data_IF_206831645167
#
_entry.id   IF_206831645167
#
_cell.length_a   1.000
_cell.length_b   1.000
_cell.length_c   1.000
_cell.angle_alpha   90.00
_cell.angle_beta   90.00
_cell.angle_gamma   90.00
#
_symmetry.space_group_name_H-M   'P 1'
#
loop_
_entity.id
_entity.type
_entity.pdbx_description
1 polymer ?
#
# COMPACT_ATOMS: atom_id res chain seq x y z
N UNK A 1 19.43 -15.20 -11.78
CA UNK A 1 18.78 -13.81 -11.49
C UNK A 1 16.88 -14.89 -11.47
N UNK A 2 16.54 -14.64 -9.89
CA UNK A 2 15.08 -15.29 -10.04
C UNK A 2 14.59 -14.24 -10.64
N UNK A 3 13.74 -14.54 -11.44
CA UNK A 3 13.11 -13.13 -12.33
C UNK A 3 11.87 -13.57 -11.51
N UNK A 4 11.37 -13.09 -10.45
CA UNK A 4 10.14 -12.52 -9.60
C UNK A 4 9.09 -12.41 -10.35
N UNK A 5 8.00 -12.79 -10.54
CA UNK A 5 6.66 -12.94 -11.17
C UNK A 5 6.00 -10.89 -10.53
N UNK A 6 5.42 -10.11 -11.54
CA UNK A 6 5.13 -9.01 -10.81
C UNK A 6 3.42 -9.91 -10.40
N UNK A 7 3.49 -9.16 -9.01
CA UNK A 7 2.18 -9.43 -8.35
C UNK A 7 0.86 -8.71 -9.02
N UNK A 8 0.69 -7.88 -9.90
CA UNK A 8 -0.11 -7.21 -10.42
C UNK A 8 -0.76 -7.94 -11.77
N UNK A 9 0.59 -8.49 -12.52
CA UNK A 9 0.16 -9.18 -13.52
C UNK A 9 -0.13 -10.65 -13.33
N UNK A 10 0.15 -11.34 -12.08
CA UNK A 10 -0.26 -13.01 -11.94
C UNK A 10 -1.88 -12.46 -11.66
N UNK A 11 -2.27 -11.63 -10.38
CA UNK A 11 -3.75 -11.21 -10.27
C UNK A 11 -4.35 -11.22 -11.05
N UNK A 12 -3.67 -10.54 -12.25
CA UNK A 12 -4.97 -10.53 -13.64
C UNK A 12 -4.74 -12.09 -14.36
N UNK A 13 -3.61 -12.94 -14.59
CA UNK A 13 -3.92 -13.45 -15.05
C UNK A 13 -4.80 -14.91 -14.04
N UNK A 14 -4.65 -14.78 -12.55
CA UNK A 14 -5.72 -15.48 -12.15
C UNK A 14 -7.12 -15.24 -12.75
N UNK A 15 -6.88 -13.98 -11.99
CA UNK A 15 -8.57 -13.39 -12.51
C UNK A 15 -9.16 -13.83 -14.44
N UNK A 16 -8.27 -14.14 -15.27
CA UNK A 16 -8.57 -14.99 -16.82
C UNK A 16 -8.11 -16.10 -16.47
N UNK A 17 -7.90 -16.87 -15.91
CA UNK A 17 -8.10 -18.27 -15.90
C UNK A 17 -9.09 -18.80 -14.83
N UNK A 18 -9.67 -18.41 -13.95
CA UNK A 18 -10.91 -17.87 -13.14
C UNK A 18 -12.10 -17.72 -13.95
N UNK A 19 -12.06 -16.64 -14.54
CA UNK A 19 -13.73 -16.21 -15.60
C UNK A 19 -13.82 -17.15 -16.20
N UNK A 20 -12.85 -17.55 -16.85
CA UNK A 20 -13.77 -18.34 -18.11
C UNK A 20 -13.82 -19.96 -18.23
N UNK A 21 -13.41 -20.71 -17.06
CA UNK A 21 -14.00 -22.33 -16.55
C UNK A 21 -13.83 -22.98 -17.78
N UNK A 22 -12.52 -22.87 -18.90
CA UNK A 22 -12.15 -24.16 -20.05
C UNK A 22 -11.45 -25.10 -18.87
N UNK A 23 -11.64 -26.21 -19.67
CA UNK A 23 -10.82 -27.24 -18.76
C UNK A 23 -9.61 -26.85 -19.49
N UNK A 24 -9.39 -26.28 -20.88
CA UNK A 24 -8.20 -26.57 -20.76
C UNK A 24 -7.70 -24.96 -21.68
N UNK A 25 -6.42 -24.41 -21.17
CA UNK A 25 -6.36 -23.12 -21.75
C UNK A 25 -4.85 -23.41 -22.24
N UNK A 26 -4.57 -23.17 -23.24
CA UNK A 26 -3.31 -22.65 -24.08
C UNK A 26 -2.86 -21.59 -23.76
N UNK A 27 -1.09 -21.12 -23.95
CA UNK A 27 -0.41 -19.55 -23.90
C UNK A 27 -1.05 -18.55 -24.50
N UNK A 28 -1.25 -19.00 -25.88
CA UNK A 28 -2.03 -18.15 -26.97
C UNK A 28 -3.83 -17.73 -26.28
N UNK A 29 -3.57 -18.69 -26.04
CA UNK A 29 -5.80 -18.48 -25.79
C UNK A 29 -5.30 -17.34 -23.67
N UNK A 30 -4.53 -17.96 -23.31
CA UNK A 30 -4.23 -17.00 -22.13
C UNK A 30 -3.65 -15.67 -22.77
N UNK A 31 -2.93 -15.45 -23.52
CA UNK A 31 -1.99 -14.10 -23.56
C UNK A 31 -3.62 -13.17 -24.01
N UNK A 32 -4.60 -13.83 -25.34
CA UNK A 32 -5.59 -12.66 -25.45
C UNK A 32 -6.52 -12.89 -24.40
N UNK A 33 -6.68 -13.37 -23.29
CA UNK A 33 -7.03 -13.05 -22.09
C UNK A 33 -6.77 -12.53 -21.60
N UNK A 34 -6.14 -11.98 -21.11
CA UNK A 34 -5.03 -11.04 -20.05
C UNK A 34 -4.81 -10.13 -20.56
N UNK A 35 -4.97 -9.97 -22.46
CA UNK A 35 -4.06 -8.68 -22.98
C UNK A 35 -2.96 -8.79 -23.01
N UNK A 36 -1.68 -9.31 -23.04
CA UNK A 36 -0.60 -9.53 -23.26
C UNK A 36 -0.18 -10.32 -24.29
N UNK A 37 1.07 -9.96 -24.65
CA UNK A 37 1.86 -10.76 -25.55
C UNK A 37 2.56 -12.04 -24.82
N UNK A 38 2.39 -13.41 -25.67
CA UNK A 38 2.59 -14.61 -25.24
C UNK A 38 3.81 -14.73 -24.43
N UNK A 39 4.80 -14.40 -24.79
CA UNK A 39 6.15 -14.26 -24.44
C UNK A 39 6.12 -13.67 -23.11
N UNK A 40 5.53 -12.51 -23.32
CA UNK A 40 5.24 -11.73 -22.05
C UNK A 40 4.65 -12.74 -20.41
N UNK A 41 3.44 -13.41 -20.85
CA UNK A 41 2.56 -13.97 -20.04
C UNK A 41 3.41 -15.05 -19.51
N UNK A 42 4.49 -16.21 -20.38
CA UNK A 42 5.46 -16.62 -20.48
C UNK A 42 6.26 -16.76 -19.45
N UNK A 43 6.83 -15.62 -19.53
CA UNK A 43 8.09 -15.28 -18.63
C UNK A 43 7.36 -15.01 -17.20
N UNK A 44 6.14 -14.65 -17.01
CA UNK A 44 5.63 -14.76 -15.61
C UNK A 44 5.30 -16.26 -15.38
N UNK A 45 4.82 -16.92 -16.13
CA UNK A 45 4.54 -18.40 -15.54
C UNK A 45 6.06 -18.98 -15.68
N UNK A 46 6.59 -18.69 -15.99
CA UNK A 46 8.10 -19.85 -15.97
C UNK A 46 8.66 -19.76 -14.56
N UNK A 47 8.37 -18.79 -13.74
CA UNK A 47 8.35 -19.02 -12.41
C UNK A 47 8.11 -20.27 -11.74
N UNK A 48 6.70 -20.76 -12.54
CA UNK A 48 6.13 -21.98 -11.80
C UNK A 48 6.61 -23.10 -12.50
N UNK A 49 6.32 -22.58 -13.76
CA UNK A 49 6.58 -23.82 -14.78
C UNK A 49 7.47 -23.51 -15.67
N UNK A 50 9.06 -23.91 -15.85
CA UNK A 50 9.73 -23.68 -16.72
C UNK A 50 9.71 -24.07 -17.97
N UNK A 51 8.56 -25.36 -18.46
CA UNK A 51 8.39 -25.34 -19.74
C UNK A 51 7.49 -24.55 -20.24
N UNK A 52 6.68 -24.18 -19.82
CA UNK A 52 5.95 -23.13 -20.66
C UNK A 52 6.64 -22.42 -21.69
N UNK A 53 7.53 -22.08 -21.75
CA UNK A 53 8.37 -21.32 -22.63
C UNK A 53 8.96 -22.63 -24.12
N UNK A 54 9.13 -23.75 -23.83
CA UNK A 54 9.11 -24.65 -24.44
C UNK A 54 7.97 -25.01 -25.27
N UNK A 55 6.64 -25.47 -23.93
CA UNK A 55 5.39 -26.17 -24.91
C UNK A 55 4.59 -25.00 -24.76
N UNK A 56 4.43 -24.41 -25.99
CA UNK A 56 3.00 -23.55 -26.09
C UNK A 56 1.88 -24.42 -26.12
N UNK A 57 1.22 -25.94 -26.42
CA UNK A 57 0.01 -26.42 -26.01
C UNK A 57 -0.10 -26.87 -24.45
N UNK A 58 1.20 -26.46 -23.62
CA UNK A 58 0.51 -26.65 -22.09
C UNK A 58 -0.82 -26.31 -21.25
N UNK A 59 -1.45 -27.25 -20.70
CA UNK A 59 -2.54 -26.80 -19.94
C UNK A 59 -2.29 -25.69 -18.75
N UNK A 60 -2.62 -24.42 -19.32
CA UNK A 60 -2.27 -23.52 -18.51
C UNK A 60 -2.90 -23.05 -16.77
N UNK A 61 -4.04 -24.19 -16.77
CA UNK A 61 -5.29 -24.25 -15.99
C UNK A 61 -4.16 -24.78 -14.93
N UNK A 62 -3.53 -25.93 -15.22
CA UNK A 62 -2.59 -26.71 -14.32
C UNK A 62 -1.82 -25.77 -13.35
N UNK A 63 -1.69 -24.80 -14.01
CA UNK A 63 -0.42 -23.34 -13.33
C UNK A 63 -1.39 -23.09 -12.32
N UNK A 64 -2.58 -22.82 -12.47
CA UNK A 64 -3.28 -21.84 -11.64
C UNK A 64 -3.23 -22.41 -9.84
N UNK A 65 -3.60 -23.34 -9.46
CA UNK A 65 -3.14 -23.69 -7.69
C UNK A 65 -1.61 -23.00 -7.58
N UNK A 66 -0.49 -23.36 -8.01
CA UNK A 66 0.70 -22.65 -7.87
C UNK A 66 0.80 -20.90 -7.51
N UNK A 67 -0.15 -20.05 -8.60
CA UNK A 67 -0.67 -19.06 -8.62
C UNK A 67 -1.34 -18.44 -7.45
N UNK A 68 -2.44 -19.58 -6.96
CA UNK A 68 -3.11 -18.79 -5.60
C UNK A 68 -2.52 -19.28 -4.47
N UNK A 69 -1.97 -20.25 -4.44
CA UNK A 69 -0.80 -20.13 -3.28
C UNK A 69 0.15 -19.20 -2.99
N UNK A 70 0.84 -19.00 -4.00
CA UNK A 70 2.22 -17.77 -4.22
C UNK A 70 1.29 -16.57 -4.00
N UNK A 71 -0.40 -16.22 -4.25
CA UNK A 71 -0.17 -15.06 -3.87
C UNK A 71 -0.90 -14.61 -2.30
N UNK A 72 -1.69 -15.92 -1.94
CA UNK A 72 -1.33 -16.30 -1.01
C UNK A 72 -0.61 -15.70 0.25
N UNK A 73 0.24 -16.73 0.37
CA UNK A 73 1.82 -16.06 0.86
C UNK A 73 1.40 -14.73 1.02
N UNK A 74 2.01 -13.73 0.08
CA UNK A 74 2.06 -13.05 -0.20
C UNK A 74 0.89 -12.19 0.71
N UNK A 75 0.06 -12.34 0.35
CA UNK A 75 -0.94 -11.07 1.38
C UNK A 75 -0.95 -11.69 2.37
N UNK A 76 -0.65 -12.64 2.95
CA UNK A 76 -0.97 -12.75 4.27
C UNK A 76 0.79 -11.71 5.21
N UNK A 77 1.49 -12.39 4.59
CA UNK A 77 3.24 -11.53 4.44
C UNK A 77 2.57 -9.87 4.86
N UNK A 78 1.75 -9.55 3.98
CA UNK A 78 1.48 -8.07 3.57
C UNK A 78 0.22 -7.72 4.97
N UNK A 79 -0.12 -8.56 5.00
CA UNK A 79 -1.15 -8.49 6.17
C UNK A 79 -0.59 -8.09 7.97
N UNK A 80 0.53 -9.27 7.81
CA UNK A 80 1.10 -8.83 9.29
C UNK A 80 2.24 -7.69 8.89
N UNK A 81 2.44 -7.25 8.09
CA UNK A 81 3.36 -5.98 7.84
C UNK A 81 2.23 -4.54 8.12
N UNK A 82 0.79 -4.70 7.71
CA UNK A 82 0.15 -4.02 7.69
C UNK A 82 -0.52 -3.83 9.27
N UNK A 83 -0.40 -4.80 10.00
CA UNK A 83 -1.29 -5.24 11.30
C UNK A 83 0.30 -4.04 12.55
N UNK A 84 1.40 -4.71 12.25
CA UNK A 84 2.58 -4.19 12.72
C UNK A 84 2.73 -2.69 12.60
N UNK A 85 1.89 -1.73 11.83
CA UNK A 85 1.75 -0.31 11.38
C UNK A 85 1.18 0.08 12.28
N UNK A 86 1.47 1.56 13.69
CA UNK A 86 0.63 1.70 14.74
C UNK A 86 -0.53 2.53 13.56
N UNK A 87 -1.79 2.33 13.76
CA UNK A 87 -2.70 3.17 13.04
C UNK A 87 -2.31 4.63 12.62
N UNK A 88 -2.26 5.76 12.32
CA UNK A 88 -1.75 6.96 12.20
C UNK A 88 -3.08 7.52 12.83
N UNK A 89 -3.05 8.49 14.28
CA UNK A 89 -4.17 8.47 14.62
C UNK A 89 -5.00 9.60 13.75
N UNK A 90 -6.02 9.58 13.01
CA UNK A 90 -6.56 10.86 12.21
C UNK A 90 -7.04 12.05 13.15
N UNK A 91 -6.12 13.19 13.35
CA UNK A 91 -6.39 14.13 13.84
C UNK A 91 -7.62 14.66 13.24
N UNK A 92 -8.96 15.08 13.97
CA UNK A 92 -10.09 15.60 12.88
C UNK A 92 -9.96 17.45 12.86
N UNK A 93 -10.26 17.76 11.55
CA UNK A 93 -10.19 18.80 11.43
C UNK A 93 -11.30 19.85 12.68
N UNK A 94 -11.63 19.27 13.14
CA UNK A 94 -12.37 20.17 14.52
C UNK A 94 -11.00 20.38 16.03
N UNK A 95 -10.09 19.07 15.97
CA UNK A 95 -9.29 19.27 16.86
C UNK A 95 -8.29 20.67 16.69
N UNK A 96 -8.34 20.83 14.76
CA UNK A 96 -7.22 21.96 14.48
C UNK A 96 -8.04 23.34 14.78
N UNK A 97 -8.87 23.29 14.90
CA UNK A 97 -10.18 24.64 14.86
C UNK A 97 -9.94 25.28 16.32
N UNK A 98 -9.49 24.28 17.05
CA UNK A 98 -9.43 24.55 18.79
C UNK A 98 -8.21 25.39 19.06
N UNK A 99 -7.74 25.39 17.89
CA UNK A 99 -5.79 25.90 18.28
C UNK A 99 -5.82 27.25 17.05
N UNK A 100 -5.77 28.51 17.47
CA UNK A 100 -5.75 29.75 16.53
C UNK A 100 -4.35 29.60 16.35
N UNK A 101 -3.75 29.22 17.20
CA UNK A 101 -1.77 29.46 17.02
C UNK A 101 -1.12 28.72 17.48
N UNK A 102 0.15 28.39 16.87
CA UNK A 102 1.01 27.04 17.63
C UNK A 102 0.97 27.94 18.84
N UNK A 103 1.37 28.95 19.53
CA UNK A 103 1.23 29.63 20.83
C UNK A 103 0.01 29.76 21.32
N UNK A 104 -1.24 29.66 21.47
CA UNK A 104 -2.42 29.17 21.87
C UNK A 104 -2.25 27.76 22.08
N UNK A 105 -2.16 26.58 20.90
CA UNK A 105 -1.78 25.32 21.57
C UNK A 105 -0.94 24.89 22.87
N UNK A 106 0.21 25.29 22.79
CA UNK A 106 1.50 25.66 24.04
C UNK A 106 0.99 26.30 24.87
N UNK A 107 -0.12 27.22 25.18
CA UNK A 107 -0.19 27.72 26.29
C UNK A 107 -1.55 26.72 26.96
N UNK A 108 -2.51 26.41 25.79
CA UNK A 108 -3.65 25.18 26.68
C UNK A 108 -2.68 24.03 27.12
N UNK A 109 -1.82 23.40 26.32
CA UNK A 109 -1.42 22.14 26.89
C UNK A 109 -0.02 22.07 27.55
N UNK A 110 0.86 23.53 27.64
CA UNK A 110 2.21 23.17 28.33
C UNK A 110 1.98 24.80 29.48
N UNK A 111 1.34 25.19 29.44
CA UNK A 111 1.21 26.61 30.40
C UNK A 111 1.05 25.70 31.82
N UNK A 112 1.41 25.49 32.58
CA UNK A 112 1.46 25.96 34.65
C UNK A 112 0.02 26.77 35.10
N UNK A 113 0.06 26.84 36.00
CA UNK A 113 -0.28 27.96 36.99
C UNK A 113 0.36 28.88 37.19
N UNK A 114 -0.15 30.32 36.45
CA UNK A 114 0.93 31.11 35.95
C UNK A 114 1.19 32.09 35.09
N UNK A 115 0.70 30.95 33.75
CA UNK A 115 1.14 31.12 32.37
C UNK A 115 2.32 31.05 31.83
N UNK A 116 3.50 30.33 32.39
CA UNK A 116 4.68 29.46 32.10
C UNK A 116 4.67 28.38 31.73
N UNK A 117 5.64 28.09 30.89
CA UNK A 117 5.32 26.94 29.87
C UNK A 117 6.19 26.12 31.27
N UNK A 118 5.66 25.15 31.29
CA UNK A 118 6.03 23.71 32.20
C UNK A 118 6.71 23.26 31.71
N UNK A 119 8.31 22.95 31.47
CA UNK A 119 9.23 21.87 30.73
C UNK A 119 8.87 20.51 30.92
N UNK A 120 8.31 20.08 32.01
CA UNK A 120 8.18 19.15 32.66
C UNK A 120 6.69 18.14 31.69
N UNK A 121 5.93 19.37 30.79
CA UNK A 121 4.69 18.81 30.00
C UNK A 121 5.21 17.29 28.91
N UNK A 122 4.60 16.38 29.13
CA UNK A 122 4.95 15.26 28.42
C UNK A 122 3.84 15.28 27.52
N UNK A 123 4.20 15.45 26.08
CA UNK A 123 3.13 15.50 24.58
C UNK A 123 2.92 14.24 24.63
N UNK A 124 1.56 14.05 24.56
CA UNK A 124 1.31 12.32 23.97
C UNK A 124 1.34 12.65 22.03
N UNK A 125 1.41 11.31 21.78
CA UNK A 125 1.87 11.44 20.52
C UNK A 125 0.80 12.12 19.33
N UNK A 126 -0.43 11.80 19.77
CA UNK A 126 -1.29 13.13 19.08
C UNK A 126 -1.45 14.20 18.78
N UNK A 127 -0.99 14.75 20.58
CA UNK A 127 -0.45 16.21 20.61
C UNK A 127 0.81 16.95 19.79
N UNK A 128 1.49 15.86 19.86
CA UNK A 128 2.55 15.66 18.40
C UNK A 128 2.45 15.59 17.03
N UNK A 129 1.42 15.52 17.09
CA UNK A 129 0.30 15.13 15.31
C UNK A 129 0.01 16.26 15.21
N UNK A 130 -0.72 16.93 16.06
CA UNK A 130 -1.33 17.80 16.23
C UNK A 130 -0.62 19.19 16.08
N UNK A 131 0.65 19.88 16.42
CA UNK A 131 1.33 20.45 16.37
C UNK A 131 2.05 20.44 15.27
N UNK A 132 2.92 19.28 14.36
CA UNK A 132 2.95 19.22 13.11
C UNK A 132 2.50 19.39 12.12
N UNK A 133 0.85 19.38 12.05
CA UNK A 133 0.04 20.24 11.68
C UNK A 133 -0.02 21.59 11.48
N UNK A 134 -0.67 22.17 12.80
CA UNK A 134 -0.14 23.67 12.89
C UNK A 134 0.93 23.99 11.91
N UNK A 135 2.06 23.31 12.32
CA UNK A 135 3.37 24.11 11.97
C UNK A 135 3.34 24.11 10.61
N UNK A 136 2.52 23.03 9.93
CA UNK A 136 2.94 22.92 8.27
C UNK A 136 1.58 23.94 7.87
N UNK A 137 0.78 24.27 8.61
CA UNK A 137 -0.40 25.60 8.01
C UNK A 137 0.61 26.53 8.14
N UNK A 138 1.46 27.13 9.10
CA UNK A 138 1.89 27.98 9.46
C UNK A 138 3.28 28.57 8.33
N UNK A 139 4.09 27.33 8.13
CA UNK A 139 4.64 27.51 7.16
C UNK A 139 4.03 27.96 5.18
N UNK A 140 3.07 27.14 5.06
CA UNK A 140 2.20 27.63 4.03
C UNK A 140 2.10 28.96 3.66
N UNK A 141 1.18 29.27 5.29
CA UNK A 141 0.89 30.40 4.96
C UNK A 141 1.98 31.80 5.12
N UNK A 142 3.15 31.41 5.78
CA UNK A 142 4.59 32.47 5.63
C UNK A 142 4.70 32.08 4.05
N UNK A 143 5.26 31.04 3.43
CA UNK A 143 5.35 31.20 1.59
C UNK A 143 4.08 31.97 0.94
N UNK A 144 3.00 31.95 1.21
CA UNK A 144 2.13 33.05 0.61
C UNK A 144 2.29 34.10 0.78
N UNK A 145 2.48 34.71 1.99
CA UNK A 145 2.76 36.15 2.10
C UNK A 145 4.18 36.49 1.20
N UNK A 146 5.09 35.89 1.00
CA UNK A 146 6.56 35.90 0.66
C UNK A 146 6.47 35.99 -1.35
N UNK A 147 5.03 35.75 -1.69
CA UNK A 147 4.73 36.35 -3.39
C UNK A 147 3.93 37.48 -3.00
#
# INVERSE_FOLDING_TARGET
>A
MENKPSISRLRRIKSALEKKQKKYVTLDMLSRYVGLYSDVVADELVYFEPMVKMDTSMNMMDILPFIQKYLGKIDEENKEKREKKPRRQAVRKKELLKYSSIGDFVYQKMAGPGGLVSPSSNLNDHDLHVLELLVKQEIAKSKKKKK
#
